data_IF_040952296941
#
_entry.id   IF_040952296941
#
_cell.length_a   1.000
_cell.length_b   1.000
_cell.length_c   1.000
_cell.angle_alpha   90.00
_cell.angle_beta   90.00
_cell.angle_gamma   90.00
#
_symmetry.space_group_name_H-M   'P 1'
#
loop_
_entity.id
_entity.type
_entity.pdbx_description
1 polymer ?
#
# COMPACT_ATOMS: atom_id res chain seq x y z
N UNK A 1 -36.56 39.58 -30.45
CA UNK A 1 -36.33 38.11 -30.23
C UNK A 1 -34.65 38.17 -30.04
N UNK A 2 -33.68 37.74 -29.50
CA UNK A 2 -32.35 37.17 -29.54
C UNK A 2 -32.85 35.48 -29.12
N UNK A 3 -32.57 34.77 -29.44
CA UNK A 3 -32.59 33.10 -28.28
C UNK A 3 -30.88 33.16 -28.56
N UNK A 4 -30.37 32.97 -27.17
CA UNK A 4 -29.29 32.53 -26.33
C UNK A 4 -29.31 31.17 -26.13
N UNK A 5 -28.87 30.02 -27.08
CA UNK A 5 -29.20 29.01 -26.94
C UNK A 5 -27.92 28.62 -26.25
N UNK A 6 -27.84 28.15 -25.08
CA UNK A 6 -26.74 27.97 -24.12
C UNK A 6 -26.31 26.40 -24.25
N UNK A 7 -24.83 26.50 -25.04
CA UNK A 7 -24.22 25.34 -25.02
C UNK A 7 -23.96 24.78 -23.56
N UNK A 8 -24.36 23.61 -23.21
CA UNK A 8 -24.01 22.74 -21.90
C UNK A 8 -22.89 22.12 -21.98
N UNK A 9 -21.42 22.76 -22.05
CA UNK A 9 -20.60 22.03 -22.01
C UNK A 9 -20.00 21.35 -20.85
N UNK A 10 -20.58 19.86 -20.78
CA UNK A 10 -20.54 18.58 -19.78
C UNK A 10 -19.15 18.42 -20.24
N UNK A 11 -18.36 19.09 -18.73
CA UNK A 11 -17.24 18.68 -19.10
C UNK A 11 -16.84 17.48 -18.10
N UNK A 12 -17.23 16.13 -18.82
CA UNK A 12 -16.22 14.98 -18.57
C UNK A 12 -14.79 15.00 -17.85
N UNK A 13 -15.24 15.05 -16.34
CA UNK A 13 -13.88 14.79 -15.65
C UNK A 13 -13.51 13.25 -15.63
N UNK A 14 -13.16 12.74 -16.43
CA UNK A 14 -12.80 11.54 -16.54
C UNK A 14 -11.75 11.52 -15.45
N UNK A 15 -11.96 10.48 -14.05
CA UNK A 15 -11.01 9.94 -13.20
C UNK A 15 -10.12 8.63 -14.11
N UNK A 16 -8.55 9.44 -14.54
CA UNK A 16 -8.46 7.96 -15.20
C UNK A 16 -7.83 7.50 -13.54
N UNK A 17 -8.48 6.35 -13.27
CA UNK A 17 -8.06 4.92 -12.48
C UNK A 17 -7.04 4.69 -13.13
N UNK A 18 -5.41 5.45 -12.25
CA UNK A 18 -4.20 4.53 -12.89
C UNK A 18 -4.12 3.57 -12.42
N UNK A 19 -4.50 2.54 -13.44
CA UNK A 19 -4.43 1.34 -13.39
C UNK A 19 -3.01 0.94 -13.40
N UNK A 20 -2.64 0.69 -11.62
CA UNK A 20 -1.61 0.33 -10.93
C UNK A 20 -0.72 -1.08 -11.82
N UNK A 21 -0.12 -1.02 -12.42
CA UNK A 21 0.68 -2.41 -13.24
C UNK A 21 0.84 -3.71 -11.83
N UNK A 22 0.17 -4.75 -12.46
CA UNK A 22 0.67 -6.11 -11.28
C UNK A 22 2.01 -5.79 -11.39
N UNK A 23 2.07 -5.40 -10.06
CA UNK A 23 4.10 -5.99 -9.98
C UNK A 23 4.61 -6.78 -9.65
N UNK A 24 3.77 -8.09 -10.34
CA UNK A 24 4.07 -9.67 -10.10
C UNK A 24 4.68 -10.45 -8.72
N UNK A 25 3.75 -9.70 -7.51
CA UNK A 25 3.95 -10.24 -6.10
C UNK A 25 2.53 -11.12 -5.86
N UNK A 26 2.80 -12.45 -5.02
CA UNK A 26 2.38 -13.24 -3.88
C UNK A 26 2.67 -13.39 -3.00
N UNK A 27 1.57 -13.19 -1.64
CA UNK A 27 1.69 -12.89 -0.44
C UNK A 27 1.08 -14.15 -0.03
N UNK A 28 1.79 -14.90 1.15
CA UNK A 28 1.39 -15.93 2.38
C UNK A 28 1.71 -15.90 4.00
N UNK A 29 0.20 -15.78 4.28
CA UNK A 29 0.54 -15.76 5.64
C UNK A 29 0.85 -17.26 6.43
N UNK A 30 1.95 -16.90 7.33
CA UNK A 30 2.31 -18.45 8.10
C UNK A 30 2.46 -17.91 9.50
N UNK A 31 1.84 -18.98 10.47
CA UNK A 31 2.05 -18.82 11.82
C UNK A 31 2.83 -18.00 12.76
N UNK A 32 4.15 -17.76 11.82
CA UNK A 32 5.55 -17.27 12.46
C UNK A 32 6.10 -16.57 11.97
N UNK A 33 5.41 -16.13 10.64
CA UNK A 33 6.28 -15.14 9.36
C UNK A 33 4.61 -15.06 8.40
N UNK A 34 5.01 -13.71 7.71
CA UNK A 34 4.71 -13.40 6.49
C UNK A 34 5.37 -13.69 4.70
N UNK A 35 4.90 -14.36 4.27
CA UNK A 35 6.23 -14.23 3.15
C UNK A 35 5.28 -13.64 1.58
N UNK A 36 6.19 -12.45 1.40
CA UNK A 36 5.93 -12.42 0.10
C UNK A 36 7.44 -12.74 -1.20
N UNK A 37 6.80 -13.34 -2.45
CA UNK A 37 7.50 -13.51 -3.43
C UNK A 37 6.98 -12.68 -4.66
N UNK A 38 8.52 -12.09 -5.09
CA UNK A 38 8.87 -10.50 -6.41
C UNK A 38 8.86 -11.70 -7.42
N UNK A 39 7.99 -11.79 -8.39
CA UNK A 39 8.07 -11.75 -9.70
C UNK A 39 8.83 -10.96 -10.41
N UNK A 40 10.12 -11.11 -10.98
CA UNK A 40 11.24 -9.86 -10.73
C UNK A 40 11.42 -9.80 -12.21
N UNK A 41 10.09 -10.85 -13.48
CA UNK A 41 10.05 -11.28 -14.67
C UNK A 41 9.22 -10.00 -15.01
N UNK A 42 8.07 -9.89 -14.52
CA UNK A 42 7.42 -8.77 -14.25
C UNK A 42 7.70 -7.50 -14.37
N UNK A 43 8.99 -6.84 -14.21
CA UNK A 43 9.74 -5.80 -14.02
C UNK A 43 10.98 -5.76 -14.13
N UNK A 44 11.37 -5.85 -15.14
CA UNK A 44 12.84 -6.42 -15.43
C UNK A 44 14.03 -5.32 -14.74
N UNK A 45 13.59 -3.71 -14.39
CA UNK A 45 14.16 -2.80 -13.46
C UNK A 45 14.32 -3.44 -12.02
N UNK A 46 13.49 -3.98 -11.62
CA UNK A 46 13.47 -4.26 -10.13
C UNK A 46 14.99 -5.49 -10.38
N UNK A 47 16.14 -4.44 -9.17
CA UNK A 47 17.19 -5.17 -9.22
C UNK A 47 16.79 -6.24 -7.35
N UNK A 48 16.70 -6.76 -7.51
CA UNK A 48 16.56 -7.52 -6.17
C UNK A 48 17.43 -7.16 -4.65
N UNK A 49 18.77 -6.87 -4.71
CA UNK A 49 19.94 -6.14 -3.84
C UNK A 49 18.69 -4.60 -3.64
N UNK A 50 18.41 -3.56 -4.24
CA UNK A 50 17.56 -2.43 -4.20
C UNK A 50 16.15 -2.93 -3.53
N UNK A 51 15.55 -4.24 -3.59
CA UNK A 51 14.25 -4.68 -2.75
C UNK A 51 14.78 -4.57 -0.80
N UNK A 52 13.54 -3.72 0.06
CA UNK A 52 13.50 -4.14 1.18
C UNK A 52 12.20 -3.98 1.78
N UNK A 53 12.29 -4.57 3.13
CA UNK A 53 11.05 -4.08 4.04
C UNK A 53 10.93 -2.75 4.59
N UNK A 54 9.80 -2.54 5.34
CA UNK A 54 9.74 -1.58 6.06
C UNK A 54 11.32 -1.03 6.77
N UNK A 55 11.60 -1.84 7.82
CA UNK A 55 12.85 -1.78 7.86
C UNK A 55 14.17 -1.94 6.57
N UNK A 56 14.69 -0.90 6.05
CA UNK A 56 15.62 -1.56 4.73
C UNK A 56 16.92 -2.27 5.33
N UNK A 57 17.65 -2.22 6.11
CA UNK A 57 18.15 -3.28 6.81
C UNK A 57 17.73 -4.71 6.24
N UNK A 58 16.46 -4.76 6.50
CA UNK A 58 15.91 -6.56 5.89
C UNK A 58 15.84 -6.65 4.48
N UNK A 59 16.69 -7.53 3.80
CA UNK A 59 16.77 -7.68 2.70
C UNK A 59 15.77 -8.99 2.19
N UNK A 60 16.02 -9.55 0.98
CA UNK A 60 15.07 -10.75 0.51
C UNK A 60 15.96 -11.98 1.03
N UNK A 61 15.53 -13.09 1.77
CA UNK A 61 16.16 -14.17 2.47
C UNK A 61 16.44 -14.89 1.11
N UNK A 62 15.55 -14.95 -0.04
CA UNK A 62 16.20 -16.15 -0.95
C UNK A 62 16.10 -14.75 -2.34
N UNK A 63 16.91 -14.99 -3.33
CA UNK A 63 16.71 -14.52 -4.63
C UNK A 63 17.49 -15.36 -5.49
N UNK A 64 16.61 -15.31 -6.97
CA UNK A 64 16.82 -16.00 -8.13
C UNK A 64 16.96 -15.09 -8.98
N UNK A 65 17.37 -15.14 -10.35
CA UNK A 65 16.94 -14.62 -11.56
C UNK A 65 15.73 -14.09 -12.24
N UNK A 66 14.91 -14.45 -11.38
CA UNK A 66 13.25 -14.86 -11.96
C UNK A 66 13.06 -14.30 -10.03
N UNK A 67 13.52 -14.50 -9.25
CA UNK A 67 12.22 -14.57 -7.90
C UNK A 67 13.03 -13.68 -7.24
N UNK A 68 12.32 -12.63 -6.10
CA UNK A 68 12.94 -12.46 -4.50
C UNK A 68 11.67 -12.63 -3.91
N UNK A 69 12.25 -13.50 -2.59
CA UNK A 69 11.29 -13.99 -1.35
C UNK A 69 11.84 -13.54 -0.17
N UNK A 70 10.73 -12.84 0.63
CA UNK A 70 11.18 -12.30 1.38
C UNK A 70 10.24 -13.13 2.59
N UNK A 71 10.82 -13.74 4.10
CA UNK A 71 10.35 -14.42 4.81
C UNK A 71 10.20 -12.84 6.03
N UNK A 72 9.00 -12.29 5.70
CA UNK A 72 8.69 -11.84 7.06
C UNK A 72 8.73 -11.82 8.16
N UNK A 73 9.35 -11.87 9.22
CA UNK A 73 9.34 -11.70 11.13
C UNK A 73 8.10 -11.02 11.30
N UNK A 74 7.14 -11.62 12.10
CA UNK A 74 6.17 -10.89 12.61
C UNK A 74 6.52 -10.05 14.24
N UNK A 75 7.74 -9.83 14.47
CA UNK A 75 7.93 -8.81 15.19
C UNK A 75 9.05 -8.29 15.31
N UNK A 76 9.65 -8.33 13.55
CA UNK A 76 10.99 -7.64 13.43
C UNK A 76 10.69 -6.64 12.07
N UNK A 77 11.95 -6.44 11.43
CA UNK A 77 11.98 -5.99 10.04
C UNK A 77 10.81 -4.81 9.79
N UNK A 78 10.67 -4.21 10.76
CA UNK A 78 9.34 -2.94 10.73
C UNK A 78 8.31 -3.56 10.08
N UNK A 79 7.76 -4.74 10.54
CA UNK A 79 6.39 -5.58 10.58
C UNK A 79 5.75 -4.64 11.81
N UNK A 80 4.26 -4.15 11.48
CA UNK A 80 3.64 -3.36 12.02
C UNK A 80 2.32 -4.19 13.02
N UNK A 81 2.05 -4.31 13.80
CA UNK A 81 1.51 -5.05 14.60
C UNK A 81 0.03 -4.28 15.06
N UNK A 82 -1.14 -4.21 14.91
CA UNK A 82 -2.30 -3.66 15.50
C UNK A 82 -3.08 -4.71 16.43
N UNK A 83 -3.20 -4.85 17.53
CA UNK A 83 -3.83 -5.78 18.60
C UNK A 83 -5.32 -4.95 19.16
N UNK A 84 -5.26 -4.01 18.34
CA UNK A 84 -6.90 -2.87 19.08
C UNK A 84 -8.00 -4.04 18.73
N UNK A 85 -8.29 -4.89 17.94
CA UNK A 85 -9.60 -5.92 17.66
C UNK A 85 -9.51 -7.24 18.69
N UNK A 86 -10.63 -6.77 19.56
CA UNK A 86 -10.56 -8.06 20.40
C UNK A 86 -10.24 -9.51 20.20
N UNK A 87 -10.56 -10.10 18.99
CA UNK A 87 -10.32 -11.42 18.62
C UNK A 87 -9.39 -11.78 17.52
N UNK A 88 -8.91 -10.65 17.08
CA UNK A 88 -7.79 -11.14 15.94
C UNK A 88 -6.74 -9.59 15.89
N UNK A 89 -5.38 -10.37 15.67
CA UNK A 89 -4.11 -9.23 15.56
C UNK A 89 -4.31 -9.33 14.10
N UNK A 90 -3.60 -8.05 13.83
CA UNK A 90 -2.85 -7.78 12.44
C UNK A 90 -1.51 -7.34 12.33
N UNK A 91 -1.06 -8.15 11.47
CA UNK A 91 0.53 -7.72 11.56
C UNK A 91 0.71 -7.36 9.84
N UNK A 92 1.22 -6.38 9.71
CA UNK A 92 1.73 -5.51 8.45
C UNK A 92 3.28 -5.21 7.82
N UNK A 93 3.46 -5.26 6.35
CA UNK A 93 4.51 -5.11 6.53
C UNK A 93 4.81 -4.67 4.92
N UNK A 94 5.56 -3.91 4.42
CA UNK A 94 5.82 -3.44 2.94
C UNK A 94 6.67 -3.63 2.14
N UNK A 95 7.22 -5.13 0.97
CA UNK A 95 8.45 -4.40 0.35
C UNK A 95 8.52 -3.23 -0.32
N UNK A 96 9.22 -2.91 -0.66
CA UNK A 96 9.59 -2.05 -1.32
C UNK A 96 11.35 -1.71 -2.55
N UNK A 97 10.73 -1.72 -3.43
CA UNK A 97 11.93 -1.30 -4.11
C UNK A 97 12.15 0.48 -4.41
N UNK A 98 13.46 1.07 -4.06
CA UNK A 98 13.75 2.39 -4.27
C UNK A 98 15.08 1.98 -4.83
N UNK A 99 15.07 2.40 -6.28
CA UNK A 99 16.30 2.68 -7.33
C UNK A 99 17.49 3.77 -6.68
N UNK A 100 18.66 3.28 -6.31
CA UNK A 100 19.58 4.05 -6.22
C UNK A 100 19.59 5.09 -6.99
N UNK A 101 19.22 6.42 -7.15
CA UNK A 101 19.70 7.42 -8.06
C UNK A 101 20.95 7.02 -8.57
N UNK A 102 21.23 6.68 -9.94
CA UNK A 102 22.48 6.87 -10.69
C UNK A 102 22.94 8.13 -11.38
N UNK A 103 24.64 8.93 -10.67
CA UNK A 103 24.51 10.09 -10.55
C UNK A 103 24.99 10.79 -12.30
N UNK A 104 24.99 11.69 -12.66
CA UNK A 104 24.79 12.30 -13.60
C UNK A 104 24.27 12.11 -14.90
N UNK A 105 22.71 11.49 -14.58
CA UNK A 105 21.90 12.01 -15.66
C UNK A 105 20.66 12.48 -15.11
N UNK A 106 20.26 13.53 -15.64
CA UNK A 106 19.06 14.39 -15.13
C UNK A 106 17.78 13.30 -14.87
N UNK A 107 17.03 14.09 -13.85
CA UNK A 107 16.30 13.53 -12.44
C UNK A 107 14.97 12.12 -13.09
N UNK A 108 15.50 11.62 -14.34
CA UNK A 108 14.91 10.21 -14.29
C UNK A 108 13.57 9.88 -12.94
N UNK A 109 12.66 10.27 -12.50
CA UNK A 109 12.20 10.00 -10.90
C UNK A 109 11.44 8.25 -11.54
N UNK A 110 12.47 7.02 -11.48
CA UNK A 110 11.85 6.11 -11.63
C UNK A 110 10.69 5.76 -10.44
N UNK A 111 9.39 5.83 -11.02
CA UNK A 111 8.40 5.22 -10.09
C UNK A 111 8.58 3.97 -9.38
N UNK A 112 9.06 4.22 -8.06
CA UNK A 112 9.53 3.46 -7.14
C UNK A 112 8.43 2.16 -7.21
N UNK A 113 8.74 0.91 -6.30
CA UNK A 113 7.43 -0.16 -6.39
C UNK A 113 7.24 -0.14 -4.79
N UNK A 114 6.28 -0.54 -4.64
CA UNK A 114 5.90 -0.99 -2.97
C UNK A 114 4.04 -1.78 -2.97
N UNK A 115 4.66 -3.19 -2.73
CA UNK A 115 3.89 -4.18 -1.85
C UNK A 115 3.48 -4.30 -0.97
N UNK A 116 2.11 -4.16 -0.34
CA UNK A 116 1.99 -4.22 1.48
C UNK A 116 1.24 -5.20 1.30
N UNK A 117 1.63 -6.27 2.77
CA UNK A 117 1.25 -7.30 2.50
C UNK A 117 0.69 -7.41 4.27
N UNK A 118 -0.17 -7.99 4.30
CA UNK A 118 -1.44 -7.74 5.49
C UNK A 118 -2.21 -9.00 5.64
N UNK A 119 -1.71 -9.94 7.13
CA UNK A 119 -2.17 -10.66 7.72
C UNK A 119 -2.84 -10.70 9.08
N UNK A 120 -4.11 -11.51 8.84
CA UNK A 120 -5.05 -11.54 10.20
C UNK A 120 -4.93 -12.58 11.02
N UNK A 121 -4.57 -12.51 12.09
CA UNK A 121 -4.37 -14.06 12.93
C UNK A 121 -5.28 -13.85 14.27
N UNK A 122 -6.35 -14.80 14.62
CA UNK A 122 -7.25 -15.09 15.42
C UNK A 122 -6.26 -15.46 17.03
N UNK A 123 -6.68 -14.40 17.95
CA UNK A 123 -5.87 -14.60 19.13
C UNK A 123 -6.86 -16.33 19.76
N UNK A 124 -7.84 -17.04 19.57
CA UNK A 124 -8.43 -17.83 20.54
C UNK A 124 -7.53 -18.54 20.05
N UNK A 125 -6.46 -19.39 19.55
CA UNK A 125 -5.77 -20.46 19.53
C UNK A 125 -5.82 -21.19 18.35
N UNK A 126 -6.92 -20.86 17.33
CA UNK A 126 -7.50 -21.14 15.63
C UNK A 126 -6.87 -20.65 15.10
N UNK A 127 -5.64 -20.74 14.28
CA UNK A 127 -5.70 -20.10 13.29
C UNK A 127 -6.13 -19.96 12.29
N UNK A 128 -6.94 -19.07 11.72
CA UNK A 128 -7.76 -18.85 10.59
C UNK A 128 -7.32 -17.77 9.93
N UNK A 129 -6.38 -18.46 8.74
CA UNK A 129 -5.70 -17.70 7.69
C UNK A 129 -6.60 -16.95 7.09
N UNK A 130 -7.39 -15.85 7.20
CA UNK A 130 -7.75 -14.40 6.25
C UNK A 130 -7.06 -13.95 5.37
N UNK A 131 -6.61 -14.24 4.52
CA UNK A 131 -6.01 -13.64 3.63
C UNK A 131 -6.92 -12.32 3.04
N UNK A 132 -6.27 -10.80 3.38
CA UNK A 132 -7.00 -9.82 2.66
C UNK A 132 -5.89 -9.02 1.73
N UNK A 133 -5.71 -9.09 0.43
CA UNK A 133 -5.39 -8.79 -0.19
C UNK A 133 -6.29 -7.14 -0.79
N UNK A 134 -5.46 -6.20 0.42
CA UNK A 134 -6.29 -4.46 -0.26
C UNK A 134 -4.75 -3.86 -0.70
N UNK A 135 -4.96 -4.06 -2.27
CA UNK A 135 -4.68 -2.65 -2.63
C UNK A 135 -4.23 -1.12 -1.92
N UNK A 136 -2.93 -0.67 -1.28
CA UNK A 136 -3.24 0.57 -0.98
C UNK A 136 -4.25 1.56 -1.08
N UNK A 137 -5.01 1.73 -0.34
CA UNK A 137 -5.83 2.97 -0.65
C UNK A 137 -5.52 3.88 1.00
N UNK A 138 -4.64 5.06 -0.07
CA UNK A 138 -4.09 6.29 0.55
C UNK A 138 -5.24 6.77 1.30
N UNK A 139 -5.31 7.01 2.55
CA UNK A 139 -6.07 7.49 3.43
C UNK A 139 -5.42 8.78 3.91
N UNK A 140 -6.29 9.79 2.98
CA UNK A 140 -5.95 11.76 2.75
C UNK A 140 -7.03 11.53 4.35
N UNK A 141 -6.54 12.12 5.50
CA UNK A 141 -7.08 12.67 6.40
C UNK A 141 -7.62 14.38 6.26
N UNK A 142 -8.92 13.95 6.25
CA UNK A 142 -9.39 15.46 6.03
C UNK A 142 -9.61 15.98 7.25
N UNK A 143 -9.25 17.79 6.59
CA UNK A 143 -9.15 18.51 7.65
C UNK A 143 -10.10 18.75 8.76
N UNK A 144 -9.69 18.67 10.21
CA UNK A 144 -10.40 19.02 11.44
C UNK A 144 -11.63 19.54 11.12
N UNK A 145 -13.00 19.24 11.26
CA UNK A 145 -14.35 19.91 11.39
C UNK A 145 -14.36 20.95 12.43
N UNK A 146 -14.51 22.72 12.33
CA UNK A 146 -14.77 23.32 13.61
C UNK A 146 -16.27 23.44 13.81
N UNK A 147 -16.30 22.79 14.95
CA UNK A 147 -17.84 22.88 15.43
C UNK A 147 -17.62 24.44 16.22
N UNK A 148 -18.63 25.18 15.61
CA UNK A 148 -19.45 25.98 16.07
C UNK A 148 -20.94 25.95 17.06
N UNK A 149 -20.78 25.62 18.16
CA UNK A 149 -21.91 26.44 19.01
C UNK A 149 -23.05 27.01 18.87
N UNK A 150 -24.50 26.86 18.49
CA UNK A 150 -25.27 27.06 18.35
C UNK A 150 -25.54 28.62 19.23
N UNK A 151 -25.89 29.61 18.84
CA UNK A 151 -26.33 30.65 19.50
C UNK A 151 -28.22 30.95 18.75
N UNK A 152 -28.91 30.72 19.69
CA UNK A 152 -30.44 30.99 20.21
C UNK A 152 -31.19 32.67 19.61
N UNK A 153 -31.54 32.88 18.92
CA UNK A 153 -32.36 34.55 18.88
C UNK A 153 -33.10 34.36 18.46
N UNK A 154 -34.38 34.49 19.15
CA UNK A 154 -35.66 34.91 18.87
C UNK A 154 -36.19 36.04 17.94
N UNK A 155 -37.09 35.81 16.83
CA UNK A 155 -38.21 36.85 16.79
C UNK A 155 -39.48 36.43 16.19
N UNK A 156 -40.46 36.53 16.90
CA UNK A 156 -41.87 36.72 16.27
C UNK A 156 -42.59 35.41 15.69
#
# INVERSE_FOLDING_TARGET
MLRITSLFVVLFYGASAEVVPDLGTNSSCFPTFMRVEVDLTKNPDLVAGDIHLNDRNCKATQTSPTFAVFDIPLHSCGTVQDGSHPDYLLFSNTVRWQPTPSGNKGQTRTDGFASQVTCRYNRNGNVDTSVLIQPFEEVTVGPPAKDKMTAHSSTD
#
